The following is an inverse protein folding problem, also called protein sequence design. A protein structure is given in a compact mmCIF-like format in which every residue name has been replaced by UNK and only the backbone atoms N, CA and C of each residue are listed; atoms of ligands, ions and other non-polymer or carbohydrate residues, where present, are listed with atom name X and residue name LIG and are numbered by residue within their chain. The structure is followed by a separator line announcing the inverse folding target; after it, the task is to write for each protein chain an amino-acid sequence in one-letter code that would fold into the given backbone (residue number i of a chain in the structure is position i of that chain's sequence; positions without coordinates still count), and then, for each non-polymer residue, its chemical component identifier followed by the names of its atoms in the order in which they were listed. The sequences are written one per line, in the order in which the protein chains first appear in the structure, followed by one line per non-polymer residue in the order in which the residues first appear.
data_IF_708679192931
#
_entry.id   IF_708679192931
#
_cell.length_a   1.000
_cell.length_b   1.000
_cell.length_c   1.000
_cell.angle_alpha   90.00
_cell.angle_beta   90.00
_cell.angle_gamma   90.00
#
_symmetry.space_group_name_H-M   'P 1'
#
loop_
_entity.id
_entity.type
_entity.pdbx_description
1 polymer ?
#
# COMPACT_ATOMS: atom_id res chain seq x y z
N UNK A 1 5.20 0.09 9.61
CA UNK A 1 5.87 -1.01 9.39
C UNK A 1 7.15 -0.51 9.35
N UNK A 2 7.45 0.28 8.09
CA UNK A 2 8.68 1.19 7.96
C UNK A 2 10.15 0.97 9.48
N UNK A 3 9.04 1.52 10.62
CA UNK A 3 10.50 1.81 11.48
C UNK A 3 10.49 0.25 12.12
N UNK A 4 9.71 -0.89 12.34
CA UNK A 4 9.95 -2.02 12.63
C UNK A 4 11.23 -2.36 11.29
N UNK A 5 11.14 -2.34 10.46
CA UNK A 5 11.79 -2.73 9.37
C UNK A 5 13.03 -2.22 9.76
N UNK A 6 13.13 -0.85 10.06
CA UNK A 6 14.30 0.08 9.95
C UNK A 6 15.09 -0.78 11.26
N UNK A 7 14.69 -0.69 12.17
CA UNK A 7 14.88 -2.04 13.66
C UNK A 7 15.85 -3.12 13.34
N UNK A 8 14.71 -3.76 13.01
CA UNK A 8 15.28 -5.30 11.84
C UNK A 8 16.48 -4.99 11.20
N UNK A 9 16.82 -3.93 10.13
CA UNK A 9 18.08 -3.70 9.25
C UNK A 9 19.02 -3.50 10.53
N UNK A 10 18.85 -2.85 11.35
CA UNK A 10 20.36 -2.65 12.39
C UNK A 10 20.49 -3.48 13.49
N UNK A 11 19.41 -5.01 13.61
CA UNK A 11 19.23 -5.67 14.47
C UNK A 11 18.72 -5.17 15.61
N UNK A 12 18.29 -4.12 15.55
CA UNK A 12 17.90 -3.84 17.14
C UNK A 12 16.14 -4.40 17.32
N UNK A 13 15.57 -4.64 18.96
CA UNK A 13 14.28 -5.25 19.16
C UNK A 13 13.66 -4.52 19.12
N UNK A 14 12.51 -4.48 17.94
CA UNK A 14 11.48 -3.31 17.86
C UNK A 14 10.39 -2.94 19.01
N UNK A 15 10.20 -4.73 19.53
CA UNK A 15 9.46 -4.06 20.63
C UNK A 15 9.80 -3.32 21.46
N UNK A 16 10.98 -3.28 22.04
CA UNK A 16 11.90 -2.30 22.88
C UNK A 16 11.75 -0.78 22.96
N UNK A 17 12.47 -0.70 21.20
CA UNK A 17 12.33 1.01 20.60
C UNK A 17 11.27 1.25 20.39
N UNK A 18 9.81 0.63 20.50
CA UNK A 18 8.57 1.20 20.72
C UNK A 18 7.77 2.34 22.18
N UNK A 19 8.69 0.86 23.18
CA UNK A 19 8.73 1.97 24.25
C UNK A 19 9.65 2.85 24.62
N UNK A 20 10.67 3.17 24.14
CA UNK A 20 11.33 4.52 24.60
C UNK A 20 11.11 5.46 23.66
N UNK A 21 11.36 7.02 24.62
CA UNK A 21 11.05 7.86 24.06
C UNK A 21 11.56 8.03 22.60
N UNK A 22 10.99 9.10 21.82
CA UNK A 22 10.94 8.98 20.66
C UNK A 22 12.57 9.57 20.26
N UNK A 23 13.22 10.25 20.94
CA UNK A 23 14.54 10.76 20.97
C UNK A 23 15.35 9.72 20.68
N UNK A 24 15.52 9.17 21.99
CA UNK A 24 16.02 7.48 22.55
C UNK A 24 16.11 6.76 21.51
N UNK A 25 15.17 6.54 21.11
CA UNK A 25 14.52 5.55 19.70
C UNK A 25 15.66 6.01 18.59
N UNK A 26 15.42 7.31 17.98
CA UNK A 26 16.30 7.86 17.27
C UNK A 26 17.80 7.61 16.97
N UNK A 27 18.06 7.81 18.16
CA UNK A 27 19.85 7.81 18.72
C UNK A 27 20.33 6.29 18.12
N UNK A 28 19.45 5.71 19.22
CA UNK A 28 19.63 4.08 18.65
C UNK A 28 19.53 3.82 17.35
N UNK A 29 18.58 4.04 16.39
CA UNK A 29 18.39 3.98 15.21
C UNK A 29 19.86 4.52 14.62
N UNK A 30 19.82 5.61 15.09
CA UNK A 30 21.08 6.51 13.73
C UNK A 30 22.10 5.59 14.19
N UNK A 31 22.65 5.00 15.73
CA UNK A 31 23.93 4.47 15.68
C UNK A 31 24.01 3.26 14.97
N UNK A 32 22.73 2.47 14.80
CA UNK A 32 22.75 1.50 14.25
C UNK A 32 23.06 1.63 12.84
N UNK A 33 22.78 2.43 12.48
CA UNK A 33 22.28 2.74 10.60
C UNK A 33 24.68 3.02 10.43
N UNK A 34 24.50 4.31 11.39
CA UNK A 34 26.12 4.44 10.71
C UNK A 34 27.24 2.90 11.19
N UNK A 35 26.71 2.33 11.58
CA UNK A 35 27.57 1.16 11.98
C UNK A 35 27.26 -0.18 11.21
N UNK A 36 26.10 -0.01 10.20
CA UNK A 36 25.72 -0.89 9.78
C UNK A 36 26.82 -1.06 8.43
N UNK A 37 27.14 -2.33 7.99
CA UNK A 37 27.82 -2.44 6.32
C UNK A 37 26.64 -2.44 5.43
N UNK A 38 26.97 -1.91 4.59
CA UNK A 38 25.71 -1.54 3.34
C UNK A 38 25.18 -2.64 3.18
N UNK A 39 23.75 -3.15 3.33
CA UNK A 39 22.77 -4.02 1.87
C UNK A 39 22.14 -2.78 1.46
N UNK A 40 21.76 -2.99 -0.04
CA UNK A 40 21.41 -2.03 -0.66
C UNK A 40 19.81 -2.23 -0.54
N UNK A 41 19.23 -1.43 0.02
CA UNK A 41 17.63 -0.98 0.39
C UNK A 41 16.66 -0.03 -0.33
N UNK A 42 15.79 -0.29 -0.73
CA UNK A 42 14.66 0.23 -1.53
C UNK A 42 13.77 1.07 -0.32
N UNK A 43 13.91 1.89 -0.18
CA UNK A 43 12.67 3.16 0.14
C UNK A 43 11.48 3.06 -0.40
N UNK A 44 10.35 3.17 0.32
CA UNK A 44 9.14 3.58 -0.27
C UNK A 44 8.81 4.83 0.80
N UNK A 45 8.78 6.01 0.29
CA UNK A 45 8.33 6.97 0.41
C UNK A 45 7.16 7.88 -0.15
N UNK A 46 6.73 9.00 1.00
CA UNK A 46 4.89 9.75 0.33
C UNK A 46 5.47 11.06 0.69
N UNK A 47 5.06 12.00 -0.19
CA UNK A 47 5.12 13.11 0.00
C UNK A 47 3.75 13.88 0.19
N UNK A 48 3.51 14.24 1.37
CA UNK A 48 2.10 14.93 1.57
C UNK A 48 2.37 15.93 2.27
N UNK A 49 3.29 17.27 1.65
CA UNK A 49 3.53 17.93 2.84
C UNK A 49 4.59 17.68 3.73
N UNK A 50 4.74 16.51 4.10
CA UNK A 50 6.02 16.20 4.84
C UNK A 50 6.56 14.80 4.15
N UNK A 51 7.79 14.01 4.36
CA UNK A 51 8.46 12.71 3.71
C UNK A 51 7.96 12.01 5.01
N UNK A 52 7.40 11.17 4.74
CA UNK A 52 6.93 9.81 5.27
C UNK A 52 7.79 8.34 5.10
N UNK A 53 8.67 7.63 5.68
CA UNK A 53 8.68 7.00 5.32
C UNK A 53 7.93 5.85 5.59
N UNK A 54 7.52 4.72 4.35
CA UNK A 54 6.57 4.39 4.14
C UNK A 54 6.82 2.40 4.46
N UNK A 55 7.93 2.28 3.62
CA UNK A 55 8.35 0.81 4.01
C UNK A 55 10.23 0.86 3.58
N UNK A 56 11.06 0.23 4.22
CA UNK A 56 12.21 -0.25 3.99
C UNK A 56 12.30 -1.82 3.52
N UNK A 57 12.33 -2.05 2.19
CA UNK A 57 12.45 -3.56 1.41
C UNK A 57 14.19 -3.85 0.51
N UNK A 58 14.21 -5.24 1.07
CA UNK A 58 15.14 -5.58 0.07
C UNK A 58 15.33 -4.98 -1.99
N UNK A 59 16.53 -4.88 -2.02
CA UNK A 59 16.46 -5.01 -3.06
C UNK A 59 15.81 -5.41 -4.85
N UNK A 60 15.49 -6.80 -4.07
CA UNK A 60 14.63 -7.66 -5.04
C UNK A 60 12.90 -7.26 -4.87
N UNK A 61 13.10 -6.83 -4.20
CA UNK A 61 11.39 -6.45 -3.81
C UNK A 61 10.87 -5.53 -4.58
N UNK A 62 10.07 -6.23 -5.91
CA UNK A 62 9.22 -6.11 -6.71
C UNK A 62 7.40 -5.38 -5.86
N UNK A 63 7.54 -4.05 -6.29
CA UNK A 63 5.96 -3.41 -6.18
C UNK A 63 5.44 -2.80 -7.11
N UNK A 64 3.67 -2.92 -7.26
CA UNK A 64 3.36 -2.99 -8.60
C UNK A 64 2.21 -1.76 -7.04
N UNK A 65 2.02 -0.52 -8.01
CA UNK A 65 0.70 -0.01 -7.13
C UNK A 65 -0.76 -0.58 -7.83
N UNK A 66 -2.05 -0.66 -7.03
CA UNK A 66 -3.12 -1.04 -7.38
C UNK A 66 -3.62 -0.31 -8.50
N UNK A 67 -3.04 0.78 -8.58
CA UNK A 67 -3.93 1.47 -9.80
C UNK A 67 -2.74 1.54 -10.75
N UNK A 68 -1.76 0.96 -11.29
CA UNK A 68 -1.03 0.30 -12.10
C UNK A 68 -2.04 -0.96 -12.81
N UNK A 69 -2.41 -1.96 -11.50
CA UNK A 69 -3.08 -3.11 -11.76
C UNK A 69 -4.68 -2.96 -12.53
N UNK A 70 -5.33 -1.36 -11.63
CA UNK A 70 -6.29 -1.80 -12.33
C UNK A 70 -6.63 -1.00 -13.49
N UNK A 71 -5.33 0.40 -13.98
CA UNK A 71 -5.32 0.21 -15.67
C UNK A 71 -4.88 -0.59 -16.56
N UNK A 72 -4.10 -1.63 -15.96
CA UNK A 72 -3.87 -2.43 -16.87
C UNK A 72 -5.05 -3.62 -17.17
N UNK A 73 -5.95 -3.93 -16.15
CA UNK A 73 -7.31 -4.39 -16.29
C UNK A 73 -8.06 -3.84 -16.70
N UNK A 74 -8.31 -2.08 -16.71
CA UNK A 74 -9.06 -1.28 -17.72
C UNK A 74 -8.66 -1.33 -19.30
N UNK A 75 -7.85 -1.39 -19.13
CA UNK A 75 -6.99 -1.37 -20.65
C UNK A 75 -7.63 -2.93 -21.38
N UNK A 76 -8.00 -4.09 -20.74
CA UNK A 76 -8.32 -5.17 -21.49
C UNK A 76 -9.96 -5.82 -20.94
N UNK A 77 -10.27 -5.13 -19.94
CA UNK A 77 -11.66 -5.10 -20.06
C UNK A 77 -12.66 -4.01 -19.96
N UNK A 78 -12.46 -3.00 -20.40
CA UNK A 78 -13.06 -1.51 -20.31
C UNK A 78 -13.09 -0.98 -19.10
N UNK A 79 -14.18 0.25 -19.20
CA UNK A 79 -14.38 0.77 -17.39
C UNK A 79 -15.62 0.27 -16.94
N UNK A 80 -16.00 -1.43 -17.14
CA UNK A 80 -16.65 -2.20 -16.69
C UNK A 80 -18.09 -1.56 -16.94
N UNK A 81 -18.48 -0.73 -17.66
CA UNK A 81 -19.81 -0.58 -18.16
C UNK A 81 -20.63 -1.45 -19.12
N UNK A 82 -19.90 -2.63 -19.95
CA UNK A 82 -20.29 -3.23 -20.46
C UNK A 82 -20.25 -2.99 -22.22
N UNK A 83 -19.00 -1.96 -22.56
CA UNK A 83 -18.57 -2.03 -23.44
C UNK A 83 -17.44 -3.03 -24.18
N UNK A 84 -17.04 -3.64 -23.16
CA UNK A 84 -16.24 -5.37 -23.93
C UNK A 84 -17.13 -6.41 -23.19
N UNK A 85 -16.72 -7.58 -23.57
CA UNK A 85 -17.40 -8.82 -23.16
C UNK A 85 -17.17 -8.59 -20.97
N UNK A 86 -16.60 -7.81 -20.92
CA UNK A 86 -16.96 -7.72 -19.49
C UNK A 86 -17.54 -6.64 -18.85
N UNK A 87 -18.21 -6.98 -17.99
CA UNK A 87 -18.59 -5.75 -16.92
C UNK A 87 -18.74 -5.67 -15.32
N UNK A 88 -18.99 -4.82 -14.88
CA UNK A 88 -18.95 -4.81 -13.24
C UNK A 88 -19.94 -5.48 -13.10
N UNK A 89 -20.08 -6.49 -11.70
CA UNK A 89 -21.59 -6.80 -11.30
C UNK A 89 -22.12 -5.90 -10.85
N UNK A 90 -23.80 -6.29 -11.38
CA UNK A 90 -24.69 -5.23 -9.79
C UNK A 90 -24.60 -5.26 -8.58
N UNK A 91 -25.78 -4.92 -8.04
CA UNK A 91 -25.62 -4.77 -6.50
C UNK A 91 -27.13 -5.47 -6.12
N UNK A 92 -26.78 -6.14 -5.14
CA UNK A 92 -27.76 -6.36 -4.18
C UNK A 92 -27.84 -6.03 -2.95
N UNK A 93 -29.44 -5.32 -3.25
CA UNK A 93 -29.81 -5.18 -1.63
C UNK A 93 -30.31 -6.10 -1.00
N UNK A 94 -29.67 -6.31 0.15
CA UNK A 94 -29.42 -7.26 1.08
C UNK A 94 -31.13 -6.89 2.12
N UNK A 95 -31.32 -5.38 2.84
CA UNK A 95 -32.80 -5.94 2.72
C UNK A 95 -34.19 -6.17 2.15
N UNK A 96 -33.83 -6.19 0.75
CA UNK A 96 -35.11 -6.21 -0.08
C UNK A 96 -35.18 -7.40 -0.95
N UNK A 97 -33.90 -8.27 -0.93
CA UNK A 97 -33.33 -9.19 -1.82
C UNK A 97 -33.41 -9.21 -3.11
N UNK A 98 -33.53 -7.94 -3.71
CA UNK A 98 -33.76 -7.59 -5.03
C UNK A 98 -32.00 -7.28 -5.30
N UNK A 99 -32.11 -8.25 -6.96
CA UNK A 99 -30.70 -7.91 -7.55
C UNK A 99 -30.48 -6.86 -8.53
N UNK A 100 -30.21 -5.47 -9.01
CA UNK A 100 -30.17 -4.42 -9.46
C UNK A 100 -28.64 -4.91 -10.46
N UNK A 101 -29.27 -5.19 -12.09
CA UNK A 101 -27.92 -5.50 -12.64
C UNK A 101 -27.30 -4.61 -13.43
N UNK A 102 -27.70 -3.24 -13.19
CA UNK A 102 -27.92 -1.92 -14.11
C UNK A 102 -26.88 -0.73 -13.01
N UNK A 103 -26.83 -0.78 -11.93
CA UNK A 103 -26.50 0.37 -10.89
C UNK A 103 -25.28 0.63 -11.93
N UNK A 104 -25.32 2.02 -11.14
CA UNK A 104 -24.13 2.67 -12.37
C UNK A 104 -22.33 2.89 -11.39
N UNK A 105 -21.70 2.65 -12.26
CA UNK A 105 -20.12 1.80 -11.91
C UNK A 105 -19.64 3.12 -11.47
N UNK A 106 -19.48 4.01 -10.51
CA UNK A 106 -18.75 4.99 -9.56
C UNK A 106 -17.95 4.23 -8.56
N UNK A 107 -17.00 5.46 -7.58
CA UNK A 107 -16.39 5.10 -6.57
C UNK A 107 -17.07 4.33 -5.42
N UNK A 108 -18.02 4.55 -5.09
CA UNK A 108 -19.29 4.54 -4.25
C UNK A 108 -19.61 2.92 -4.73
N UNK A 109 -19.51 2.88 -5.65
CA UNK A 109 -20.32 1.50 -6.12
C UNK A 109 -19.47 0.16 -6.56
N UNK A 110 -18.37 0.44 -6.75
CA UNK A 110 -16.88 -0.34 -7.03
C UNK A 110 -15.59 0.08 -6.93
N UNK A 111 -15.03 -0.75 -6.78
CA UNK A 111 -13.10 -0.97 -6.36
C UNK A 111 -12.40 -0.99 -7.64
N UNK A 112 -13.39 -1.32 -8.28
CA UNK A 112 -12.49 -0.45 -10.27
C UNK A 112 -11.96 0.94 -10.25
N UNK A 113 -12.70 1.84 -9.46
CA UNK A 113 -12.03 3.01 -9.37
C UNK A 113 -12.05 3.84 -8.16
N UNK A 114 -11.29 2.78 -7.43
CA UNK A 114 -11.43 3.45 -5.92
C UNK A 114 -9.75 3.54 -5.72
N UNK A 115 -9.23 3.56 -6.75
CA UNK A 115 -7.48 4.03 -6.42
C UNK A 115 -7.34 5.41 -6.56
#
# INVERSE_FOLDING_TARGET
WSFGQLASLVGAPTAYLRQLPAPLAGINLQYGLASHRAEQVKTLETEDGRIELRALTGPDYGRIFDHELVAAVQRIAGNGTGDTRWKVPGVLEWSTGVYHPHVDVTKDTTTLYAS
#
